data_IF_861809105723
#
_entry.id   IF_861809105723
#
_cell.length_a   1.000
_cell.length_b   1.000
_cell.length_c   1.000
_cell.angle_alpha   90.00
_cell.angle_beta   90.00
_cell.angle_gamma   90.00
#
_symmetry.space_group_name_H-M   'P 1'
#
loop_
_entity.id
_entity.type
_entity.pdbx_description
1 polymer ?
#
# COMPACT_ATOMS: atom_id res chain seq x y z
N UNK A 1 32.39 62.15 -2.03
CA UNK A 1 31.11 62.52 -1.19
C UNK A 1 30.47 60.79 -1.05
N UNK A 2 30.64 60.81 0.38
CA UNK A 2 30.39 59.96 0.53
C UNK A 2 29.19 59.38 0.79
N UNK A 3 28.17 58.38 0.02
CA UNK A 3 27.10 58.50 0.49
C UNK A 3 27.12 57.21 2.07
N UNK A 4 26.91 56.99 3.06
CA UNK A 4 26.43 56.89 4.08
C UNK A 4 25.21 55.93 3.98
N UNK A 5 25.34 54.40 3.71
CA UNK A 5 24.24 53.23 3.38
C UNK A 5 23.27 53.68 4.85
N UNK A 6 22.35 53.70 4.67
CA UNK A 6 21.34 53.59 5.84
C UNK A 6 21.40 52.10 5.88
N UNK A 7 21.88 51.94 7.31
CA UNK A 7 21.30 50.08 7.24
C UNK A 7 19.75 50.64 7.67
N UNK A 8 18.55 49.72 6.71
CA UNK A 8 17.39 49.33 7.19
C UNK A 8 17.21 48.41 8.25
N UNK A 9 17.33 48.55 9.23
CA UNK A 9 16.99 48.11 10.97
C UNK A 9 15.66 47.97 10.21
N UNK A 10 15.50 46.40 10.22
CA UNK A 10 13.96 45.61 9.71
C UNK A 10 13.81 45.75 11.73
N UNK A 11 12.65 46.67 11.46
CA UNK A 11 12.15 46.40 13.02
C UNK A 11 11.44 45.47 12.97
N UNK A 12 11.61 44.32 13.37
CA UNK A 12 11.02 43.74 13.47
C UNK A 12 10.07 43.91 15.25
N UNK A 13 9.19 43.87 15.21
CA UNK A 13 8.22 44.22 16.34
C UNK A 13 7.91 42.83 17.04
N UNK A 14 8.24 42.72 18.38
CA UNK A 14 8.37 41.86 19.31
C UNK A 14 7.34 40.64 19.40
N UNK A 15 6.44 41.29 18.79
CA UNK A 15 5.12 40.34 19.13
C UNK A 15 5.31 39.87 17.36
N UNK A 16 5.77 40.35 16.42
CA UNK A 16 5.57 39.82 15.28
C UNK A 16 6.68 38.47 15.04
N UNK A 17 7.49 38.45 15.73
CA UNK A 17 8.81 37.30 16.31
C UNK A 17 8.60 36.35 16.97
N UNK A 18 7.69 36.60 17.97
CA UNK A 18 6.48 35.52 19.00
C UNK A 18 5.80 34.64 18.30
N UNK A 19 4.65 35.74 17.29
CA UNK A 19 4.10 34.81 16.78
C UNK A 19 4.72 33.74 15.62
N UNK A 20 5.68 33.98 14.62
CA UNK A 20 6.10 33.56 14.07
C UNK A 20 6.74 31.80 15.31
N UNK A 21 7.40 32.20 16.25
CA UNK A 21 8.09 31.21 17.54
C UNK A 21 6.62 30.23 17.55
N UNK A 22 5.20 31.02 17.79
CA UNK A 22 3.87 29.84 17.98
C UNK A 22 3.95 29.09 16.80
N UNK A 23 3.36 29.75 15.93
CA UNK A 23 3.15 29.50 14.18
C UNK A 23 4.06 28.02 14.05
N UNK A 24 5.42 28.00 14.15
CA UNK A 24 6.41 27.28 14.23
C UNK A 24 6.33 25.50 14.67
N UNK A 25 6.31 26.35 16.28
CA UNK A 25 5.59 25.22 17.24
C UNK A 25 4.43 23.79 16.97
N UNK A 26 3.31 24.95 16.96
CA UNK A 26 1.80 24.27 15.94
C UNK A 26 2.74 23.48 14.77
N UNK A 27 3.03 23.99 13.95
CA UNK A 27 3.63 23.06 12.62
C UNK A 27 4.14 21.69 12.74
N UNK A 28 5.52 22.25 13.61
CA UNK A 28 5.99 20.81 14.12
C UNK A 28 5.33 19.81 14.93
N UNK A 29 4.18 20.03 15.76
CA UNK A 29 3.28 19.48 16.46
C UNK A 29 2.39 18.59 15.50
N UNK A 30 1.85 19.26 14.67
CA UNK A 30 0.80 18.62 13.24
C UNK A 30 1.59 17.73 12.94
N UNK A 31 3.43 18.20 12.23
CA UNK A 31 3.84 17.42 11.52
C UNK A 31 4.25 15.91 12.19
N UNK A 32 4.63 16.04 13.76
CA UNK A 32 5.05 15.31 14.39
C UNK A 32 3.49 14.12 14.37
N UNK A 33 2.77 14.85 15.19
CA UNK A 33 1.36 13.73 14.60
C UNK A 33 0.95 12.84 13.95
N UNK A 34 0.71 13.61 12.21
CA UNK A 34 0.71 13.39 10.98
C UNK A 34 2.09 11.88 10.90
N UNK A 35 3.49 12.52 11.53
CA UNK A 35 4.42 11.20 11.18
C UNK A 35 3.80 10.16 12.21
N UNK A 36 3.70 9.97 13.60
CA UNK A 36 3.17 9.08 14.34
C UNK A 36 2.26 8.29 13.16
N UNK A 37 0.96 8.92 12.93
CA UNK A 37 -0.10 8.38 12.64
C UNK A 37 0.50 7.30 11.12
N UNK A 38 1.16 8.27 10.01
CA UNK A 38 1.47 7.28 8.96
C UNK A 38 2.81 6.23 9.73
N UNK A 39 3.36 6.42 10.10
CA UNK A 39 4.28 5.39 10.54
C UNK A 39 3.20 4.08 10.77
N UNK A 40 2.68 4.02 12.04
CA UNK A 40 1.70 3.41 12.89
C UNK A 40 1.11 2.83 11.38
N UNK A 41 0.16 3.70 10.32
CA UNK A 41 -0.25 2.97 9.28
C UNK A 41 0.51 1.99 8.12
N UNK A 42 2.07 2.67 8.22
CA UNK A 42 2.44 2.39 7.23
C UNK A 42 3.25 1.01 7.40
N UNK A 43 3.31 1.10 9.48
CA UNK A 43 4.16 -0.42 10.07
C UNK A 43 2.81 -1.35 9.68
N UNK A 44 2.01 -1.32 10.24
CA UNK A 44 0.54 -2.31 10.13
C UNK A 44 0.57 -2.63 8.14
N UNK A 45 0.63 -1.91 7.50
CA UNK A 45 0.71 -2.02 6.00
C UNK A 45 1.69 -2.94 5.55
N UNK A 46 3.25 -2.50 6.26
CA UNK A 46 4.22 -3.75 5.77
C UNK A 46 3.90 -5.04 6.28
N UNK A 47 3.27 -5.00 8.06
CA UNK A 47 3.04 -6.13 8.11
C UNK A 47 2.39 -7.25 7.10
N UNK A 48 1.08 -6.56 6.80
CA UNK A 48 0.26 -7.50 6.23
C UNK A 48 1.11 -7.88 4.99
N UNK A 49 1.49 -7.39 4.21
CA UNK A 49 1.98 -7.47 3.13
C UNK A 49 3.05 -8.98 3.46
N UNK A 50 4.06 -8.28 4.71
CA UNK A 50 5.08 -9.62 4.73
C UNK A 50 3.88 -10.92 4.85
N UNK A 51 3.11 -10.83 5.85
CA UNK A 51 2.20 -12.15 5.94
C UNK A 51 1.75 -12.32 4.68
N UNK A 52 1.38 -11.58 3.80
CA UNK A 52 0.58 -11.99 2.78
C UNK A 52 1.60 -12.34 1.41
N UNK A 53 2.91 -12.14 1.87
CA UNK A 53 4.05 -12.70 1.25
C UNK A 53 4.38 -13.85 1.19
N UNK A 54 4.59 -14.35 2.49
CA UNK A 54 4.34 -15.43 3.36
C UNK A 54 3.86 -16.43 2.79
N UNK A 55 2.16 -16.06 2.85
CA UNK A 55 1.46 -16.97 2.69
C UNK A 55 1.58 -17.44 1.20
N UNK A 56 1.79 -16.49 0.33
CA UNK A 56 1.84 -16.71 -1.28
C UNK A 56 3.22 -17.70 -1.36
N UNK A 57 3.98 -18.05 -0.72
CA UNK A 57 5.23 -18.85 -0.74
C UNK A 57 5.05 -20.04 -0.08
N UNK A 58 4.03 -19.90 0.86
CA UNK A 58 3.36 -21.11 1.20
C UNK A 58 2.92 -21.95 0.32
N UNK A 59 2.03 -21.12 0.03
CA UNK A 59 0.94 -21.83 -1.63
C UNK A 59 1.99 -22.64 -2.57
N UNK A 60 3.00 -21.22 -2.78
CA UNK A 60 3.68 -21.17 -3.98
C UNK A 60 4.48 -22.76 -4.10
N UNK A 61 5.19 -23.12 -2.70
CA UNK A 61 6.07 -24.22 -2.69
C UNK A 61 4.99 -25.29 -2.55
N UNK A 62 3.86 -26.16 -1.96
CA UNK A 62 3.05 -26.68 -2.04
C UNK A 62 2.53 -26.87 -3.61
N UNK A 63 2.53 -25.76 -4.17
CA UNK A 63 2.57 -26.14 -5.74
C UNK A 63 3.34 -26.89 -6.21
N UNK A 64 4.50 -26.14 -6.04
CA UNK A 64 5.42 -27.24 -6.29
C UNK A 64 5.67 -28.55 -5.87
N UNK A 65 5.70 -28.79 -4.83
CA UNK A 65 5.42 -30.31 -4.26
C UNK A 65 4.80 -31.14 -4.73
N UNK A 66 3.42 -30.54 -5.29
CA UNK A 66 2.22 -31.43 -6.35
C UNK A 66 2.84 -31.31 -7.65
N UNK A 67 3.23 -30.67 -8.37
CA UNK A 67 3.99 -30.68 -9.55
C UNK A 67 5.23 -32.21 -9.53
N UNK A 68 6.12 -31.65 -8.60
CA UNK A 68 7.35 -32.96 -8.31
C UNK A 68 6.68 -34.16 -8.24
N UNK A 69 5.81 -34.21 -7.20
CA UNK A 69 4.68 -35.54 -7.04
C UNK A 69 4.50 -36.21 -7.94
N UNK A 70 3.79 -35.37 -9.20
CA UNK A 70 3.28 -36.02 -10.39
C UNK A 70 4.39 -36.16 -11.54
N UNK A 71 5.45 -35.97 -11.36
CA UNK A 71 6.67 -36.29 -12.72
C UNK A 71 6.26 -35.34 -13.48
N UNK A 72 5.83 -33.69 -12.95
CA UNK A 72 5.07 -32.33 -14.34
C UNK A 72 4.72 -33.22 -15.49
N UNK A 73 3.43 -34.31 -14.85
CA UNK A 73 2.42 -34.56 -15.59
C UNK A 73 1.41 -33.71 -15.67
N UNK A 74 0.61 -33.68 -17.03
CA UNK A 74 -0.48 -33.10 -17.18
C UNK A 74 -1.39 -32.55 -16.09
N UNK A 75 -1.54 -31.47 -15.10
CA UNK A 75 -2.83 -31.11 -14.02
C UNK A 75 -3.37 -30.18 -13.99
N UNK A 76 -4.21 -30.25 -13.14
CA UNK A 76 -4.82 -28.77 -13.04
C UNK A 76 -5.38 -28.67 -11.67
N UNK A 77 -5.13 -27.89 -10.60
CA UNK A 77 -5.17 -27.84 -9.47
C UNK A 77 -5.05 -25.89 -8.74
N UNK A 78 -5.70 -26.55 -7.67
CA UNK A 78 -5.52 -25.18 -6.92
C UNK A 78 -4.88 -25.30 -5.47
N UNK A 79 -4.43 -24.38 -4.75
CA UNK A 79 -3.74 -24.06 -3.85
C UNK A 79 -4.21 -23.05 -2.94
N UNK A 80 -5.11 -23.01 -2.04
CA UNK A 80 -4.99 -22.21 -0.86
C UNK A 80 -4.19 -21.07 -0.09
N UNK A 81 -4.03 -19.67 -0.73
CA UNK A 81 -3.50 -18.58 -0.31
C UNK A 81 -3.53 -18.21 0.85
N UNK A 82 -5.17 -17.62 1.17
CA UNK A 82 -5.96 -17.51 2.26
C UNK A 82 -7.44 -17.39 1.90
N UNK A 83 -8.18 -16.93 2.83
CA UNK A 83 -9.82 -17.05 2.75
C UNK A 83 -10.63 -16.37 1.43
N UNK A 84 -9.46 -15.20 1.05
CA UNK A 84 -9.99 -14.61 -0.40
C UNK A 84 -9.12 -14.57 -1.44
N UNK A 85 -8.38 -16.11 -1.78
CA UNK A 85 -7.22 -15.80 -2.10
C UNK A 85 -6.92 -17.41 -2.69
N UNK A 86 -6.60 -17.75 -4.31
CA UNK A 86 -5.95 -18.82 -4.39
C UNK A 86 -4.99 -18.80 -5.30
N UNK A 87 -4.55 -19.87 -5.90
CA UNK A 87 -3.31 -20.24 -6.98
C UNK A 87 -3.66 -21.24 -7.55
N UNK A 88 -4.12 -20.49 -8.87
CA UNK A 88 -4.28 -21.10 -10.25
C UNK A 88 -3.47 -21.99 -10.50
N UNK A 89 -3.22 -23.41 -10.98
CA UNK A 89 -2.11 -24.03 -11.62
C UNK A 89 -2.34 -25.09 -12.19
N UNK A 90 -2.04 -24.61 -13.67
CA UNK A 90 -2.03 -25.76 -14.90
C UNK A 90 -0.23 -25.87 -14.88
N UNK A 91 -0.42 -27.82 -15.41
CA UNK A 91 0.93 -27.92 -15.87
C UNK A 91 0.27 -29.05 -17.10
N UNK A 92 1.12 -28.45 -18.04
CA UNK A 92 1.06 -29.24 -19.33
C UNK A 92 2.02 -29.82 -20.44
N UNK A 93 2.21 -30.63 -20.50
CA UNK A 93 3.64 -31.24 -21.72
C UNK A 93 4.91 -31.32 -20.72
N UNK A 94 5.04 -31.22 -19.54
CA UNK A 94 6.41 -30.52 -19.08
C UNK A 94 6.33 -29.32 -18.34
N UNK A 95 5.81 -28.37 -18.55
CA UNK A 95 5.93 -27.26 -18.52
C UNK A 95 4.55 -26.42 -17.62
N UNK A 96 4.52 -25.20 -16.80
CA UNK A 96 3.60 -24.69 -16.21
C UNK A 96 3.17 -23.40 -17.30
N UNK A 97 1.75 -24.07 -17.38
CA UNK A 97 1.22 -22.87 -18.27
C UNK A 97 -0.09 -21.61 -17.83
N UNK A 98 -0.50 -22.22 -16.61
CA UNK A 98 -0.86 -21.10 -15.60
C UNK A 98 -0.47 -21.09 -14.27
N UNK A 99 0.17 -19.80 -13.94
CA UNK A 99 0.36 -19.23 -12.64
C UNK A 99 -0.27 -18.28 -12.28
N UNK A 100 -1.20 -18.18 -11.36
CA UNK A 100 -2.15 -16.79 -11.51
C UNK A 100 -3.09 -17.23 -9.84
N UNK A 101 -2.66 -15.95 -9.62
CA UNK A 101 -3.25 -15.30 -8.14
C UNK A 101 -5.06 -15.08 -8.99
N UNK A 102 -6.09 -15.70 -7.85
CA UNK A 102 -7.27 -15.39 -8.43
C UNK A 102 -7.91 -14.95 -7.02
N UNK A 103 -9.03 -13.92 -6.98
CA UNK A 103 -9.67 -13.61 -5.91
C UNK A 103 -10.96 -14.47 -5.80
N UNK A 104 -11.06 -14.82 -4.63
CA UNK A 104 -12.63 -15.86 -4.40
C UNK A 104 -13.45 -15.21 -3.65
N UNK A 105 -13.20 -13.71 -3.27
CA UNK A 105 -14.33 -12.80 -3.04
C UNK A 105 -15.37 -12.59 -3.60
N UNK A 106 -16.57 -12.77 -3.10
CA UNK A 106 -17.61 -12.13 -3.91
C UNK A 106 -17.67 -10.90 -3.54
N UNK A 107 -17.44 -9.93 -4.94
CA UNK A 107 -17.74 -8.55 -5.02
C UNK A 107 -19.40 -8.53 -5.10
N UNK A 108 -20.05 -7.90 -3.65
CA UNK A 108 -21.56 -7.40 -3.93
C UNK A 108 -21.88 -5.94 -4.26
N UNK A 109 -21.89 -5.82 -5.00
CA UNK A 109 -22.28 -4.12 -5.77
C UNK A 109 -23.26 -3.71 -4.94
N UNK A 110 -22.69 -2.62 -4.30
CA UNK A 110 -23.95 -1.70 -2.81
C UNK A 110 -24.55 -1.52 -4.16
N UNK A 111 -25.90 -1.86 -4.83
CA UNK A 111 -27.07 -1.67 -6.11
C UNK A 111 -28.08 -0.77 -5.21
N UNK A 112 -27.64 0.27 -3.95
CA UNK A 112 -28.13 1.59 -3.70
C UNK A 112 -27.70 2.86 -4.21
N UNK A 113 -26.75 2.55 -5.14
CA UNK A 113 -26.32 3.89 -5.18
C UNK A 113 -27.12 4.10 -6.84
N UNK A 114 -27.19 5.55 -7.02
CA UNK A 114 -27.58 5.83 -8.29
C UNK A 114 -27.13 5.98 -9.45
N UNK A 115 -27.24 5.41 -10.55
CA UNK A 115 -26.76 5.55 -11.68
C UNK A 115 -27.55 7.11 -12.58
N UNK A 116 -26.14 7.37 -12.56
CA UNK A 116 -26.22 8.42 -13.36
C UNK A 116 -26.39 8.49 -15.19
N UNK A 117 -27.51 8.05 -15.61
CA UNK A 117 -27.61 8.18 -17.22
C UNK A 117 -27.72 9.48 -17.37
N UNK A 118 -26.47 9.38 -18.55
CA UNK A 118 -26.00 10.46 -19.23
C UNK A 118 -26.92 10.46 -20.51
N UNK A 119 -28.36 11.16 -20.52
CA UNK A 119 -28.93 11.67 -21.55
C UNK A 119 -28.10 11.82 -22.52
N UNK A 120 -28.31 10.97 -23.84
CA UNK A 120 -27.61 11.35 -24.90
C UNK A 120 -27.97 13.18 -25.56
#
# INVERSE_FOLDING_TARGET
MEHAKKEQRSIINIGTSLMVVILIGLAFAVIAALTISSSHNNYNLSKKLADHTDEYYEASNQAYEKIAESDWADQEFQVDINDNQILSVQVSGGEITKWQVENTGSWDADSTQPVMTIED
#
